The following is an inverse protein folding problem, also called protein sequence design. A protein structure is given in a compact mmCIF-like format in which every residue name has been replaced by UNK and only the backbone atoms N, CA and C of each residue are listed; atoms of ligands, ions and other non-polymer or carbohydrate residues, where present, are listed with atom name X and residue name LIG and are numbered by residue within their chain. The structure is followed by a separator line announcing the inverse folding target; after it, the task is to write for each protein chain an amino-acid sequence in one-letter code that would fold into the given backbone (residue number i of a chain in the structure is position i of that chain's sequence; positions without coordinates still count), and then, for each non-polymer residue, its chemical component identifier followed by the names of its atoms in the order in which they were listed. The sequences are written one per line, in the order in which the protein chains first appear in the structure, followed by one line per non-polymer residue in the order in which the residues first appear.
data_IF_937946816136
#
_entry.id   IF_937946816136
#
_cell.length_a   1.000
_cell.length_b   1.000
_cell.length_c   1.000
_cell.angle_alpha   90.00
_cell.angle_beta   90.00
_cell.angle_gamma   90.00
#
_symmetry.space_group_name_H-M   'P 1'
#
loop_
_entity.id
_entity.type
_entity.pdbx_description
1 polymer ?
#
# COMPACT_ATOMS: atom_id res chain seq x y z
N UNK A 1 -7.41 -8.65 -56.69
CA UNK A 1 -8.56 -9.10 -55.44
C UNK A 1 -8.72 -9.85 -54.60
N UNK A 2 -7.57 -10.38 -53.63
CA UNK A 2 -7.48 -11.27 -52.98
C UNK A 2 -7.08 -11.25 -51.53
N UNK A 3 -6.53 -9.86 -51.07
CA UNK A 3 -5.98 -9.07 -50.03
C UNK A 3 -7.27 -8.36 -49.04
N UNK A 4 -8.14 -7.66 -49.43
CA UNK A 4 -9.11 -7.03 -48.93
C UNK A 4 -10.19 -7.33 -48.00
N UNK A 5 -10.05 -8.87 -47.74
CA UNK A 5 -10.85 -9.49 -46.86
C UNK A 5 -10.00 -9.06 -45.77
N UNK A 6 -8.43 -9.85 -45.72
CA UNK A 6 -7.98 -10.29 -44.54
C UNK A 6 -7.73 -8.95 -44.06
N UNK A 7 -7.23 -7.83 -44.65
CA UNK A 7 -6.98 -6.02 -44.32
C UNK A 7 -8.30 -5.61 -43.87
N UNK A 8 -9.56 -5.82 -44.04
CA UNK A 8 -10.83 -5.07 -43.45
C UNK A 8 -10.83 -6.17 -42.31
N UNK A 9 -10.25 -7.25 -42.35
CA UNK A 9 -10.68 -8.09 -40.30
C UNK A 9 -9.87 -7.84 -39.68
N UNK A 10 -8.46 -7.46 -40.31
CA UNK A 10 -7.28 -6.74 -39.21
C UNK A 10 -8.10 -5.79 -38.93
N UNK A 11 -8.48 -4.26 -39.81
CA UNK A 11 -8.51 -3.19 -39.10
C UNK A 11 -9.81 -3.81 -38.67
N UNK A 12 -11.03 -4.28 -37.85
CA UNK A 12 -11.70 -4.41 -37.40
C UNK A 12 -11.18 -5.14 -35.92
N UNK A 13 -10.49 -6.24 -36.08
CA UNK A 13 -10.26 -6.38 -34.93
C UNK A 13 -8.82 -5.39 -34.12
N UNK A 14 -8.11 -5.18 -34.89
CA UNK A 14 -7.53 -4.05 -33.95
C UNK A 14 -8.23 -2.60 -33.53
N UNK A 15 -9.56 -2.75 -34.31
CA UNK A 15 -10.11 -0.73 -33.85
C UNK A 15 -10.79 -1.89 -32.45
N UNK A 16 -11.30 -3.00 -32.64
CA UNK A 16 -12.22 -3.43 -31.18
C UNK A 16 -11.52 -3.26 -30.33
N UNK A 17 -10.13 -4.46 -30.27
CA UNK A 17 -9.02 -4.33 -29.06
C UNK A 17 -9.00 -2.89 -28.70
N UNK A 18 -8.01 -1.52 -29.26
CA UNK A 18 -8.47 -0.59 -28.94
C UNK A 18 -9.20 0.11 -28.03
N UNK A 19 -10.74 -0.19 -28.88
CA UNK A 19 -12.00 0.75 -27.73
C UNK A 19 -11.78 -0.41 -26.54
N UNK A 20 -11.57 -1.16 -26.04
CA UNK A 20 -11.34 -1.52 -24.96
C UNK A 20 -10.46 -1.23 -23.88
N UNK A 21 -9.08 -0.56 -24.68
CA UNK A 21 -8.29 -0.34 -23.80
C UNK A 21 -8.49 1.23 -23.27
N UNK A 22 -8.97 1.83 -24.17
CA UNK A 22 -9.73 3.60 -24.05
C UNK A 22 -10.30 3.41 -23.32
N UNK A 23 -11.24 2.61 -22.20
CA UNK A 23 -12.13 3.03 -21.14
C UNK A 23 -11.47 3.22 -19.81
N UNK A 24 -11.18 4.68 -20.10
CA UNK A 24 -10.59 5.87 -18.89
C UNK A 24 -11.45 5.52 -17.92
N UNK A 25 -10.77 4.49 -17.03
CA UNK A 25 -11.24 4.36 -15.62
C UNK A 25 -11.36 5.33 -15.05
N UNK A 26 -12.89 6.01 -14.73
CA UNK A 26 -12.82 7.43 -13.95
C UNK A 26 -13.16 6.70 -12.27
N UNK A 27 -12.22 6.94 -12.05
CA UNK A 27 -11.70 6.35 -10.22
C UNK A 27 -12.90 6.59 -9.69
N UNK A 28 -13.17 5.65 -8.95
CA UNK A 28 -14.47 5.91 -7.92
C UNK A 28 -13.89 7.89 -7.00
N UNK A 29 -15.23 8.28 -7.25
CA UNK A 29 -14.46 9.63 -6.61
C UNK A 29 -15.83 9.36 -4.70
N UNK A 30 -14.77 9.52 -3.59
CA UNK A 30 -15.93 9.80 -2.55
C UNK A 30 -17.29 10.93 -2.77
N UNK A 31 -18.07 10.73 -2.43
CA UNK A 31 -19.54 11.41 -2.32
C UNK A 31 -19.02 12.24 -0.51
N UNK A 32 -18.90 13.30 -0.46
CA UNK A 32 -19.00 14.14 1.02
C UNK A 32 -20.55 14.62 1.28
N UNK A 33 -20.68 14.45 1.92
CA UNK A 33 -22.01 15.12 2.60
C UNK A 33 -21.68 16.28 2.70
N UNK A 34 -22.73 17.62 2.55
CA UNK A 34 -22.06 18.92 3.00
C UNK A 34 -21.75 19.65 4.28
N UNK A 35 -22.01 18.59 5.30
CA UNK A 35 -21.99 18.86 6.73
C UNK A 35 -20.73 18.46 7.40
N UNK A 36 -20.04 17.61 6.68
CA UNK A 36 -18.57 16.73 7.43
C UNK A 36 -17.33 17.88 7.14
N UNK A 37 -17.51 18.57 8.24
CA UNK A 37 -15.60 19.13 8.57
C UNK A 37 -14.66 18.44 8.82
N UNK A 38 -14.21 18.01 7.89
CA UNK A 38 -12.76 16.75 7.94
C UNK A 38 -11.78 17.53 9.15
N UNK A 39 -11.02 18.29 10.24
CA UNK A 39 -10.65 18.68 10.55
C UNK A 39 -9.81 17.97 11.21
N UNK A 40 -8.40 18.12 10.09
CA UNK A 40 -7.10 16.96 10.27
C UNK A 40 -6.60 16.60 11.51
N UNK A 41 -6.74 15.51 12.09
CA UNK A 41 -6.14 15.14 13.17
C UNK A 41 -4.84 15.24 12.87
N UNK A 42 -4.08 15.59 14.50
CA UNK A 42 -2.81 15.53 14.57
C UNK A 42 -2.36 14.14 14.56
N UNK A 43 -1.33 13.91 13.66
CA UNK A 43 -0.32 12.90 13.36
C UNK A 43 -0.11 11.97 14.74
N UNK A 44 -0.83 10.76 15.56
CA UNK A 44 -0.54 10.04 16.79
C UNK A 44 1.28 9.53 16.74
N UNK A 45 1.76 10.06 18.11
CA UNK A 45 2.83 9.43 18.49
C UNK A 45 3.02 8.27 18.95
N UNK A 46 3.91 7.42 19.08
CA UNK A 46 4.55 6.25 19.25
C UNK A 46 3.97 5.59 21.01
N UNK A 47 3.34 4.40 20.40
CA UNK A 47 2.05 4.00 21.61
C UNK A 47 0.64 4.38 21.57
N UNK A 48 0.25 5.42 20.88
CA UNK A 48 -0.75 6.02 20.46
C UNK A 48 -1.84 4.90 19.71
N UNK A 49 -3.46 4.38 20.40
CA UNK A 49 -3.60 4.21 19.16
C UNK A 49 -3.90 4.09 17.69
N UNK A 50 -4.15 3.25 17.07
CA UNK A 50 -4.37 3.90 15.39
C UNK A 50 -4.97 2.87 14.74
N UNK A 51 -5.85 3.65 13.55
CA UNK A 51 -6.59 2.84 12.62
C UNK A 51 -6.12 2.29 11.70
N UNK A 52 -5.03 3.44 11.16
CA UNK A 52 -4.28 3.08 9.41
C UNK A 52 -3.20 3.58 9.80
N UNK A 53 -2.04 3.63 8.99
CA UNK A 53 -0.73 3.97 8.74
C UNK A 53 -0.79 5.54 8.97
N UNK A 54 -1.61 6.28 8.09
CA UNK A 54 -1.43 7.36 7.64
C UNK A 54 -2.09 8.42 8.89
N UNK A 55 -2.65 7.80 10.23
CA UNK A 55 -2.82 8.25 11.67
C UNK A 55 -1.96 8.80 12.38
N UNK A 56 -0.63 8.02 11.65
CA UNK A 56 0.81 8.21 12.90
C UNK A 56 1.63 8.78 12.44
N UNK A 57 2.66 9.59 13.09
CA UNK A 57 3.74 10.20 12.37
C UNK A 57 4.70 10.04 11.53
N UNK A 58 5.23 11.17 10.75
CA UNK A 58 6.23 10.35 9.79
C UNK A 58 7.63 9.83 10.71
N UNK A 59 8.08 8.38 10.14
CA UNK A 59 9.19 7.74 10.85
C UNK A 59 8.57 6.89 11.76
N UNK A 60 6.89 6.72 12.36
CA UNK A 60 6.14 5.47 12.43
C UNK A 60 5.35 4.52 11.38
N UNK A 61 4.35 3.39 11.77
CA UNK A 61 3.64 2.83 11.31
C UNK A 61 2.38 2.73 12.19
N UNK A 62 1.60 2.11 12.15
CA UNK A 62 0.24 0.94 12.92
C UNK A 62 0.61 -0.13 12.45
N UNK A 63 1.10 -0.45 13.72
CA UNK A 63 1.24 -1.89 14.27
C UNK A 63 0.32 -2.46 15.17
N UNK A 64 -0.47 -3.44 14.47
CA UNK A 64 -1.64 -4.55 15.36
C UNK A 64 -0.29 -5.40 15.76
N UNK A 65 -0.52 -5.96 17.39
CA UNK A 65 -0.43 -7.08 18.45
C UNK A 65 -0.63 -8.16 17.47
N UNK A 66 -0.20 -9.49 17.81
CA UNK A 66 -0.96 -10.75 17.25
C UNK A 66 -1.15 -11.45 19.17
N UNK A 67 -0.67 -10.85 20.16
CA UNK A 67 -0.99 -11.13 21.20
C UNK A 67 -2.12 -10.56 21.56
N UNK A 68 -2.15 -9.08 21.55
CA UNK A 68 -3.76 -8.63 22.18
C UNK A 68 -4.72 -7.77 21.24
N UNK A 69 -4.52 -8.20 19.38
CA UNK A 69 -4.82 -7.13 19.06
C UNK A 69 -4.83 -5.73 18.81
N UNK A 70 -4.53 -5.31 19.71
CA UNK A 70 -4.33 -3.89 19.57
C UNK A 70 -3.29 -3.17 18.54
N UNK A 71 -4.02 -1.91 18.27
CA UNK A 71 -3.34 -1.42 16.79
C UNK A 71 -2.46 0.26 17.95
N UNK A 72 -0.94 0.18 17.40
CA UNK A 72 -0.51 1.16 17.82
C UNK A 72 0.73 1.58 17.15
N UNK A 73 0.79 3.34 17.12
CA UNK A 73 1.90 3.52 16.49
C UNK A 73 3.30 3.46 16.83
N UNK A 74 4.26 2.42 15.72
CA UNK A 74 5.02 2.35 16.37
C UNK A 74 6.38 3.14 15.72
N UNK A 75 7.46 2.79 15.89
CA UNK A 75 8.51 3.23 15.22
C UNK A 75 9.17 2.50 13.81
N UNK A 76 9.40 2.73 12.92
CA UNK A 76 10.08 2.18 11.84
C UNK A 76 11.15 1.33 11.79
N UNK A 77 11.57 0.21 11.63
CA UNK A 77 12.80 -0.90 12.15
C UNK A 77 14.13 0.11 11.94
N UNK A 78 14.85 -0.43 12.74
CA UNK A 78 16.15 0.22 12.61
C UNK A 78 16.92 -1.46 11.94
N UNK A 79 18.20 -1.41 11.29
CA UNK A 79 18.86 -2.04 11.00
C UNK A 79 19.13 -3.67 12.66
N UNK A 80 18.91 -4.47 12.53
CA UNK A 80 18.85 -5.76 12.74
C UNK A 80 17.73 -5.97 13.85
N UNK A 81 16.41 -4.81 13.37
CA UNK A 81 15.00 -5.11 13.70
C UNK A 81 14.40 -6.15 12.82
N UNK A 82 13.47 -6.95 13.42
CA UNK A 82 12.49 -7.40 12.66
C UNK A 82 11.76 -6.52 12.21
N UNK A 83 10.97 -7.16 10.98
CA UNK A 83 10.18 -5.61 9.79
C UNK A 83 9.34 -6.71 9.12
N UNK A 84 7.64 -6.18 8.81
CA UNK A 84 6.68 -6.97 8.30
C UNK A 84 7.07 -6.38 6.37
N UNK A 85 7.79 -7.29 5.94
CA UNK A 85 7.19 -6.48 4.54
C UNK A 85 6.72 -6.06 3.57
N UNK A 86 5.25 -6.49 4.03
CA UNK A 86 4.07 -6.04 3.45
C UNK A 86 3.15 -5.70 4.53
N UNK A 87 2.10 -4.71 4.32
CA UNK A 87 1.13 -4.30 5.25
C UNK A 87 -0.12 -5.36 4.76
N UNK A 88 -0.93 -5.27 6.00
CA UNK A 88 -2.23 -6.00 5.45
C UNK A 88 -3.46 -5.27 4.75
N UNK A 89 -3.92 -4.37 5.56
CA UNK A 89 -4.93 -3.23 5.35
C UNK A 89 -4.81 -1.94 5.66
N UNK A 90 -4.65 -0.86 4.66
CA UNK A 90 -4.64 0.82 5.51
C UNK A 90 -3.59 1.06 6.04
N UNK A 91 -2.52 0.38 5.33
CA UNK A 91 -0.80 0.51 5.97
C UNK A 91 -0.83 0.24 7.30
N UNK A 92 -1.65 -0.87 8.24
CA UNK A 92 -1.36 -1.22 8.99
C UNK A 92 -0.41 -2.53 9.21
N UNK A 93 0.35 -2.80 9.79
CA UNK A 93 1.42 -4.24 9.95
C UNK A 93 0.86 -4.87 10.96
N UNK A 94 1.01 -6.06 11.08
CA UNK A 94 1.75 -7.24 11.72
C UNK A 94 2.77 -7.46 12.90
N UNK A 95 2.86 -7.42 13.84
CA UNK A 95 3.88 -7.30 14.74
C UNK A 95 4.74 -6.64 14.97
N UNK A 96 5.34 -6.01 13.70
CA UNK A 96 6.76 -5.47 13.04
C UNK A 96 6.02 -3.87 12.29
N UNK A 97 6.93 -2.88 12.29
CA UNK A 97 7.11 -1.73 11.22
C UNK A 97 7.89 -2.21 9.92
N UNK A 98 7.93 -1.54 8.69
CA UNK A 98 9.05 -2.29 8.01
C UNK A 98 9.76 -0.88 8.37
N UNK A 99 10.96 -0.96 7.60
CA UNK A 99 12.22 -0.85 8.15
C UNK A 99 12.24 1.02 7.65
N UNK A 100 13.26 1.48 8.35
CA UNK A 100 13.50 2.82 8.13
C UNK A 100 13.98 2.78 6.28
N UNK A 101 13.95 4.18 5.86
CA UNK A 101 14.19 4.21 4.26
C UNK A 101 15.89 3.96 3.77
N UNK A 102 17.10 3.85 4.63
CA UNK A 102 17.51 3.47 4.29
C UNK A 102 18.16 2.24 3.97
N UNK A 103 17.33 0.92 5.27
CA UNK A 103 17.23 -0.36 5.13
C UNK A 103 15.97 -0.89 4.24
N UNK A 104 17.02 -2.23 4.04
CA UNK A 104 15.93 -3.23 3.11
C UNK A 104 15.13 -4.14 4.11
N UNK A 105 13.95 -4.19 4.32
CA UNK A 105 13.47 -5.45 4.79
C UNK A 105 13.62 -6.82 4.24
N UNK A 106 14.47 -7.55 4.51
CA UNK A 106 14.82 -9.04 4.12
C UNK A 106 14.94 -10.03 4.60
N UNK A 107 13.88 -11.40 4.24
CA UNK A 107 13.70 -12.77 4.48
C UNK A 107 15.56 -13.35 5.05
N UNK A 108 15.60 -13.42 6.49
CA UNK A 108 16.87 -14.68 6.57
C UNK A 108 16.98 -15.78 6.94
N UNK A 109 15.39 -16.48 7.39
CA UNK A 109 15.18 -17.32 7.84
C UNK A 109 13.85 -17.85 7.52
N UNK A 110 13.33 -18.83 7.87
CA UNK A 110 11.69 -19.17 7.60
C UNK A 110 10.76 -18.69 8.71
N UNK A 111 10.04 -17.51 7.75
CA UNK A 111 8.95 -16.81 8.11
C UNK A 111 9.54 -15.42 9.46
N UNK A 112 11.05 -15.40 9.53
CA UNK A 112 11.90 -14.18 9.99
C UNK A 112 12.67 -13.45 8.74
N UNK A 113 12.00 -12.03 9.07
CA UNK A 113 12.43 -11.14 8.38
C UNK A 113 13.49 -9.34 9.28
N UNK A 114 14.64 -9.33 8.56
CA UNK A 114 15.16 -8.07 9.59
C UNK A 114 15.32 -7.36 8.55
N UNK A 115 15.49 -6.01 9.22
CA UNK A 115 16.26 -4.77 8.50
C UNK A 115 17.58 -4.79 8.36
N UNK A 116 18.21 -4.85 7.01
CA UNK A 116 19.24 -4.99 6.61
C UNK A 116 19.55 -3.39 5.67
N UNK A 117 21.07 -3.32 5.72
CA UNK A 117 21.54 -2.25 4.93
C UNK A 117 21.23 -2.32 3.37
N UNK A 118 20.79 -1.67 2.30
CA UNK A 118 20.92 -1.46 1.30
C UNK A 118 21.98 -1.76 0.30
N UNK A 119 22.50 -2.30 -0.31
CA UNK A 119 23.39 -2.24 -0.92
C UNK A 119 23.39 -2.00 -2.37
#
# INVERSE_FOLDING_TARGET
MKTLCPALALIVVMTALLAEVTVSFEGQRPVWPSNVFFRPQRPRRVGEPCVIGSDCMNGTCCVRSSFNHSKTCQSLGLYGQECSESPIKGQVFDDHCPCKPDFQCRKLLEEIYMCVSKK
#
